data_IF_779008999733
#
_entry.id   IF_779008999733
#
_cell.length_a   1.000
_cell.length_b   1.000
_cell.length_c   1.000
_cell.angle_alpha   90.00
_cell.angle_beta   90.00
_cell.angle_gamma   90.00
#
_symmetry.space_group_name_H-M   'P 1'
#
loop_
_entity.id
_entity.type
_entity.pdbx_description
1 polymer ?
#
# COMPACT_ATOMS: atom_id res chain seq x y z
N UNK A 1 -17.81 35.81 -25.96
CA UNK A 1 -18.05 34.52 -24.81
C UNK A 1 -18.24 33.23 -25.16
N UNK A 2 -18.86 32.79 -26.38
CA UNK A 2 -19.23 31.76 -27.33
C UNK A 2 -17.52 30.81 -27.19
N UNK A 3 -16.57 31.57 -27.57
CA UNK A 3 -15.44 31.01 -27.72
C UNK A 3 -15.01 30.22 -26.69
N UNK A 4 -14.73 31.37 -25.85
CA UNK A 4 -13.97 31.64 -23.96
C UNK A 4 -14.57 29.67 -23.59
N UNK A 5 -15.94 29.62 -23.95
CA UNK A 5 -16.45 28.36 -23.26
C UNK A 5 -15.88 26.95 -24.10
N UNK A 6 -15.79 27.36 -25.46
CA UNK A 6 -15.11 26.81 -26.95
C UNK A 6 -13.93 25.90 -26.63
N UNK A 7 -12.96 26.99 -25.84
CA UNK A 7 -11.72 26.54 -25.30
C UNK A 7 -11.49 25.87 -24.09
N UNK A 8 -12.20 26.55 -23.03
CA UNK A 8 -12.42 26.01 -21.98
C UNK A 8 -12.64 24.23 -21.95
N UNK A 9 -13.84 23.76 -22.83
CA UNK A 9 -14.32 22.40 -22.83
C UNK A 9 -12.91 21.67 -23.70
N UNK A 10 -11.96 22.41 -24.65
CA UNK A 10 -11.45 22.06 -25.28
C UNK A 10 -9.81 21.02 -24.02
N UNK A 11 -9.89 21.79 -22.86
CA UNK A 11 -8.70 21.63 -22.22
C UNK A 11 -8.98 21.01 -21.23
N UNK A 12 -10.19 20.59 -20.90
CA UNK A 12 -11.19 19.67 -19.75
C UNK A 12 -10.74 18.52 -19.60
N UNK A 13 -10.28 17.48 -20.45
CA UNK A 13 -9.62 16.27 -20.14
C UNK A 13 -8.21 16.27 -19.71
N UNK A 14 -7.19 17.29 -19.78
CA UNK A 14 -5.67 18.05 -19.63
C UNK A 14 -6.01 17.40 -18.44
N UNK A 15 -6.70 17.92 -17.33
CA UNK A 15 -6.65 17.78 -15.59
C UNK A 15 -6.42 16.21 -15.38
N UNK A 16 -6.82 15.62 -15.94
CA UNK A 16 -7.02 14.19 -15.21
C UNK A 16 -5.50 12.98 -15.37
N UNK A 17 -4.70 13.48 -16.42
CA UNK A 17 -3.69 12.93 -17.16
C UNK A 17 -2.47 13.01 -15.46
N UNK A 18 -2.79 12.42 -14.41
CA UNK A 18 -1.68 12.13 -13.60
C UNK A 18 -1.45 10.78 -13.87
N UNK A 19 -0.10 10.23 -14.37
CA UNK A 19 0.09 9.38 -14.17
C UNK A 19 0.48 8.79 -13.14
N UNK A 20 -0.12 7.81 -12.68
CA UNK A 20 0.40 7.07 -11.29
C UNK A 20 1.85 6.53 -11.16
N UNK A 21 2.75 7.28 -11.09
CA UNK A 21 3.86 6.19 -10.69
C UNK A 21 4.24 5.30 -9.68
N UNK A 22 3.46 3.90 -9.79
CA UNK A 22 3.94 2.76 -9.42
C UNK A 22 5.21 2.44 -8.96
N UNK A 23 5.28 3.18 -7.41
CA UNK A 23 6.45 3.03 -6.84
C UNK A 23 6.92 1.81 -7.19
N UNK A 24 7.67 1.51 -7.11
CA UNK A 24 8.15 -0.22 -6.61
C UNK A 24 8.50 -0.60 -4.95
N UNK A 25 7.73 -1.36 -4.44
CA UNK A 25 8.36 -1.55 -3.24
C UNK A 25 9.51 -1.81 -2.75
N UNK A 26 9.98 -1.97 -1.48
CA UNK A 26 10.92 -2.22 -0.51
C UNK A 26 10.44 -3.92 -0.31
N UNK A 27 11.30 -5.24 -0.57
CA UNK A 27 11.11 -6.46 -0.01
C UNK A 27 11.99 -6.56 1.06
N UNK A 28 11.95 -6.81 2.07
CA UNK A 28 12.13 -7.41 3.45
C UNK A 28 11.97 -8.52 3.51
N UNK A 29 12.65 -9.33 3.36
CA UNK A 29 12.36 -11.02 3.92
C UNK A 29 13.32 -11.54 5.16
N UNK A 30 11.98 -12.24 6.24
CA UNK A 30 13.03 -12.97 7.01
C UNK A 30 12.32 -13.82 7.71
N UNK A 31 13.73 -14.77 8.19
CA UNK A 31 13.50 -15.90 8.24
C UNK A 31 13.74 -16.82 9.76
N UNK A 32 12.99 -16.79 10.38
CA UNK A 32 13.36 -17.65 11.76
C UNK A 32 13.46 -18.99 11.47
N UNK A 33 14.63 -19.23 12.14
CA UNK A 33 14.72 -21.08 12.03
C UNK A 33 13.72 -21.44 13.33
N UNK A 34 13.00 -23.27 13.20
CA UNK A 34 12.23 -23.75 13.81
C UNK A 34 11.03 -22.56 14.84
N UNK A 35 10.33 -21.78 14.27
CA UNK A 35 9.07 -20.80 14.57
C UNK A 35 8.16 -21.99 14.20
N UNK A 36 7.27 -22.35 15.14
CA UNK A 36 5.90 -23.30 15.26
C UNK A 36 5.29 -22.05 15.06
N UNK A 37 3.62 -23.23 14.67
CA UNK A 37 2.80 -22.07 14.20
C UNK A 37 1.91 -21.44 15.81
N UNK A 38 2.03 -22.20 16.53
CA UNK A 38 1.30 -22.00 18.17
C UNK A 38 2.49 -21.17 19.10
N UNK A 39 3.55 -20.62 18.64
CA UNK A 39 4.53 -19.78 19.47
C UNK A 39 4.06 -18.18 19.51
N UNK A 40 3.41 -17.55 18.01
CA UNK A 40 3.09 -16.34 17.72
C UNK A 40 1.54 -16.21 18.71
N UNK A 41 1.46 -14.83 19.22
CA UNK A 41 0.30 -14.31 19.56
C UNK A 41 -0.91 -14.46 18.77
N UNK A 42 -0.58 -13.24 17.28
CA UNK A 42 -1.66 -13.38 16.35
C UNK A 42 -2.32 -15.11 16.14
N UNK A 43 -1.48 -16.26 16.40
CA UNK A 43 -2.18 -17.69 16.06
C UNK A 43 -2.37 -18.01 17.10
N UNK A 44 -2.98 -17.61 18.25
CA UNK A 44 -3.26 -18.02 19.93
C UNK A 44 -2.31 -18.48 20.45
N UNK A 45 -1.22 -18.62 20.53
CA UNK A 45 -0.26 -18.93 21.27
C UNK A 45 0.05 -17.94 22.69
N UNK A 46 0.00 -18.61 23.82
CA UNK A 46 -0.41 -17.58 24.98
C UNK A 46 1.30 -17.59 25.85
N UNK A 47 2.63 -18.21 25.53
CA UNK A 47 3.71 -18.38 26.09
C UNK A 47 4.41 -17.22 25.93
N UNK A 48 5.31 -16.65 24.81
CA UNK A 48 6.00 -15.49 24.57
C UNK A 48 5.22 -14.40 24.31
N UNK A 49 5.37 -12.79 24.54
CA UNK A 49 4.68 -12.33 23.68
C UNK A 49 5.84 -11.70 22.57
N UNK A 50 5.15 -11.83 21.96
CA UNK A 50 4.99 -11.31 20.59
C UNK A 50 4.95 -10.04 19.30
N UNK A 51 4.85 -9.03 20.46
CA UNK A 51 4.24 -7.58 19.98
C UNK A 51 4.67 -7.21 18.57
N UNK A 52 5.87 -7.02 18.13
CA UNK A 52 6.23 -6.76 16.95
C UNK A 52 5.87 -7.57 15.91
N UNK A 53 5.24 -8.89 15.96
CA UNK A 53 4.62 -10.06 14.95
C UNK A 53 3.43 -9.54 14.96
N UNK A 54 2.51 -9.12 15.90
CA UNK A 54 0.99 -9.22 16.01
C UNK A 54 0.83 -8.26 15.50
N UNK A 55 1.33 -6.69 15.39
CA UNK A 55 0.62 -5.53 15.06
C UNK A 55 0.68 -5.49 13.65
#
# INVERSE_FOLDING_TARGET
MKPLIFFALLFLPLIGLQAAETKKPNVLFIVADDLGYGELGCYGGNGIPTPNIDR
#
